data_IF_945865250336
#
_entry.id   IF_945865250336
#
_cell.length_a   1.000
_cell.length_b   1.000
_cell.length_c   1.000
_cell.angle_alpha   90.00
_cell.angle_beta   90.00
_cell.angle_gamma   90.00
#
_symmetry.space_group_name_H-M   'P 1'
#
loop_
_entity.id
_entity.type
_entity.pdbx_description
1 polymer ?
#
# COMPACT_ATOMS: atom_id res chain seq x y z
N UNK A 1 18.44 2.80 -3.23
CA UNK A 1 17.88 3.58 -2.79
C UNK A 1 18.99 3.48 -1.18
N UNK A 2 20.04 4.24 -1.13
CA UNK A 2 20.76 4.12 0.31
C UNK A 2 19.96 4.71 1.60
N UNK A 3 19.79 3.79 2.63
CA UNK A 3 19.35 4.81 3.77
C UNK A 3 20.01 4.65 5.00
N UNK A 4 19.87 6.03 5.61
CA UNK A 4 20.61 5.95 6.87
C UNK A 4 19.86 5.97 8.13
N UNK A 5 20.07 6.14 9.17
CA UNK A 5 19.17 6.40 10.55
C UNK A 5 19.61 8.09 10.92
N UNK A 6 18.53 8.32 10.90
CA UNK A 6 18.22 9.88 11.17
C UNK A 6 19.57 10.37 12.87
N UNK A 7 19.56 11.78 12.21
CA UNK A 7 20.87 12.43 13.07
C UNK A 7 19.84 12.59 14.79
N UNK A 8 20.39 13.33 15.88
CA UNK A 8 20.41 13.82 16.34
C UNK A 8 19.52 15.22 16.28
N UNK A 9 20.17 16.01 15.20
CA UNK A 9 19.42 17.61 14.95
C UNK A 9 18.57 17.63 13.84
N UNK A 10 18.11 16.04 13.21
CA UNK A 10 16.95 16.09 12.73
C UNK A 10 15.40 15.68 13.41
N UNK A 11 16.33 14.64 14.60
CA UNK A 11 14.93 14.21 15.36
C UNK A 11 14.26 15.67 16.01
N UNK A 12 15.52 16.60 16.48
CA UNK A 12 15.24 17.72 17.26
C UNK A 12 14.34 18.55 16.52
N UNK A 13 14.62 18.60 15.10
CA UNK A 13 13.94 19.40 13.75
C UNK A 13 12.30 18.82 13.74
N UNK A 14 12.00 17.59 13.52
CA UNK A 14 10.84 16.78 13.80
C UNK A 14 9.82 16.92 14.86
N UNK A 15 10.85 17.06 15.97
CA UNK A 15 10.16 17.52 17.71
C UNK A 15 9.60 18.49 17.40
N UNK A 16 10.35 19.49 17.24
CA UNK A 16 9.96 21.05 17.29
C UNK A 16 8.28 21.06 15.62
N UNK A 17 8.56 20.47 15.15
CA UNK A 17 7.26 20.24 13.82
C UNK A 17 6.27 19.05 14.34
N UNK A 18 5.93 19.21 15.29
CA UNK A 18 5.03 18.33 16.17
C UNK A 18 5.17 16.62 15.66
N UNK A 19 6.12 16.30 15.44
CA UNK A 19 6.42 14.94 15.06
C UNK A 19 6.79 14.22 16.17
N UNK A 20 6.47 12.65 16.54
CA UNK A 20 6.93 11.75 17.52
C UNK A 20 7.09 10.45 17.11
N UNK A 21 7.75 9.37 17.58
CA UNK A 21 8.16 8.36 17.65
C UNK A 21 7.81 7.76 18.56
N UNK A 22 7.80 6.30 18.22
CA UNK A 22 8.31 5.30 19.27
C UNK A 22 9.44 4.69 20.13
N UNK A 23 10.30 4.58 18.95
CA UNK A 23 11.59 4.82 18.75
C UNK A 23 12.11 4.98 17.73
N UNK A 24 12.97 6.36 18.02
CA UNK A 24 13.40 7.01 16.45
C UNK A 24 14.65 6.12 15.60
N UNK A 25 15.24 4.91 16.68
CA UNK A 25 16.05 4.23 15.80
C UNK A 25 15.77 3.50 14.76
N UNK A 26 14.34 2.97 14.67
CA UNK A 26 13.38 2.32 13.68
C UNK A 26 12.96 3.30 12.77
N UNK A 27 13.44 4.65 12.50
CA UNK A 27 13.07 5.29 11.31
C UNK A 27 14.84 5.61 10.47
N UNK A 28 14.51 5.33 9.54
CA UNK A 28 15.26 5.71 8.60
C UNK A 28 15.07 6.10 7.28
N UNK A 29 15.92 7.02 7.04
CA UNK A 29 15.65 7.86 5.57
C UNK A 29 16.73 7.72 4.57
N UNK A 30 16.28 7.97 3.08
CA UNK A 30 17.41 8.39 1.99
C UNK A 30 18.44 9.32 2.60
N UNK A 31 19.58 9.42 1.86
CA UNK A 31 20.13 10.75 1.30
C UNK A 31 19.76 11.41 0.94
N UNK A 32 20.04 12.73 1.63
CA UNK A 32 19.47 13.93 0.93
C UNK A 32 17.91 14.31 1.29
N UNK A 33 17.62 13.45 2.31
CA UNK A 33 16.33 13.83 2.95
C UNK A 33 16.13 15.19 3.98
N UNK A 34 15.29 15.56 3.68
CA UNK A 34 15.20 17.18 4.12
C UNK A 34 13.62 16.58 5.44
N UNK A 35 13.66 17.29 6.56
CA UNK A 35 12.64 17.77 7.43
C UNK A 35 11.64 18.21 7.39
N UNK A 36 11.91 19.71 6.64
CA UNK A 36 10.96 20.42 5.98
C UNK A 36 9.49 20.17 5.79
N UNK A 37 9.43 19.12 5.28
CA UNK A 37 7.76 18.55 4.66
C UNK A 37 7.53 17.42 5.28
N UNK A 38 7.53 17.43 6.51
CA UNK A 38 7.43 16.33 8.28
C UNK A 38 6.18 17.20 8.92
N UNK A 39 5.53 17.44 8.97
CA UNK A 39 4.47 17.85 10.58
C UNK A 39 3.70 16.98 10.74
N UNK A 40 3.42 17.45 12.01
CA UNK A 40 2.31 16.24 12.64
C UNK A 40 2.01 15.15 12.20
N UNK A 41 3.33 14.04 12.89
CA UNK A 41 3.51 12.86 11.94
C UNK A 41 3.56 12.11 13.39
N UNK A 42 3.05 11.21 13.75
CA UNK A 42 3.27 9.78 14.76
C UNK A 42 3.87 8.60 13.57
N UNK A 43 5.08 8.11 14.34
CA UNK A 43 5.46 7.04 13.99
C UNK A 43 6.21 6.24 14.87
N UNK A 44 5.63 5.13 14.21
CA UNK A 44 5.99 3.46 14.51
C UNK A 44 6.47 2.67 14.29
N UNK A 45 6.68 1.45 14.95
CA UNK A 45 7.85 0.29 13.73
C UNK A 45 8.92 1.02 13.51
N UNK A 46 9.05 -0.07 11.95
CA UNK A 46 10.07 0.60 11.36
C UNK A 46 9.69 1.16 10.16
N UNK A 47 9.98 2.70 9.50
CA UNK A 47 9.68 3.82 8.63
C UNK A 47 10.91 3.58 8.20
N UNK A 48 10.72 3.89 6.66
CA UNK A 48 11.74 4.47 5.87
C UNK A 48 11.15 5.32 5.00
N UNK A 49 12.19 6.50 4.89
CA UNK A 49 10.94 7.76 3.94
C UNK A 49 12.45 8.29 2.82
N UNK A 50 11.55 8.40 2.36
CA UNK A 50 12.31 8.82 0.78
C UNK A 50 12.76 10.56 1.07
N UNK A 51 12.52 11.09 -0.30
CA UNK A 51 13.18 12.93 -0.58
C UNK A 51 11.59 13.35 -0.96
N UNK A 52 11.19 13.97 0.04
CA UNK A 52 10.83 15.07 -0.48
C UNK A 52 10.58 16.39 -1.05
N UNK A 53 10.78 16.12 -2.63
CA UNK A 53 11.31 17.46 -3.38
C UNK A 53 10.33 18.01 -4.34
N UNK A 54 9.13 17.85 -4.43
CA UNK A 54 8.67 18.26 -5.74
C UNK A 54 6.75 18.94 -5.30
N UNK A 55 6.85 19.45 -6.05
CA UNK A 55 5.52 20.30 -5.94
C UNK A 55 4.75 20.03 -6.85
N UNK A 56 3.56 19.79 -6.48
CA UNK A 56 2.25 19.54 -7.30
C UNK A 56 1.15 20.05 -7.55
N UNK A 57 0.53 20.68 -8.27
CA UNK A 57 -0.66 21.50 -8.58
C UNK A 57 -1.74 20.70 -8.73
N UNK A 58 -3.04 20.80 -7.71
CA UNK A 58 -4.51 20.33 -7.34
C UNK A 58 -5.07 20.97 -8.21
N UNK A 59 -6.08 20.01 -8.32
CA UNK A 59 -7.09 20.75 -9.20
C UNK A 59 -7.92 21.79 -8.68
N UNK A 60 -7.46 23.30 -9.23
CA UNK A 60 -7.83 24.50 -8.87
C UNK A 60 -7.03 25.60 -8.97
N UNK A 61 -5.82 24.84 -9.59
CA UNK A 61 -4.69 25.55 -9.02
C UNK A 61 -3.63 25.78 -8.60
N UNK A 62 -3.95 25.22 -6.86
CA UNK A 62 -3.35 25.37 -5.43
C UNK A 62 -2.11 24.24 -5.56
N UNK A 63 -0.46 24.87 -5.98
CA UNK A 63 0.54 24.57 -5.50
C UNK A 63 0.16 23.91 -3.59
N UNK A 64 0.90 22.63 -3.92
CA UNK A 64 1.09 21.78 -2.78
C UNK A 64 2.64 21.42 -2.87
N UNK A 65 3.08 20.98 -1.66
CA UNK A 65 4.46 20.17 -1.64
C UNK A 65 4.64 18.82 -1.17
N UNK A 66 5.28 17.77 -1.91
CA UNK A 66 5.35 16.57 -1.43
C UNK A 66 5.51 16.70 0.24
N UNK A 67 5.33 15.57 1.02
CA UNK A 67 5.77 15.43 2.37
C UNK A 67 4.39 14.65 3.24
N UNK A 68 4.89 14.75 4.50
CA UNK A 68 4.22 14.01 4.88
C UNK A 68 3.26 14.81 6.52
N UNK A 69 2.16 14.81 6.68
CA UNK A 69 1.23 16.17 7.19
C UNK A 69 0.26 15.44 7.55
N UNK A 70 -0.16 15.77 9.21
CA UNK A 70 -0.75 14.84 9.75
C UNK A 70 -1.68 13.57 9.69
N UNK A 71 -0.36 12.94 10.10
CA UNK A 71 -0.36 11.55 9.75
C UNK A 71 0.04 10.38 10.85
N UNK A 72 -0.76 9.52 10.64
CA UNK A 72 -0.03 8.18 11.70
C UNK A 72 0.63 7.30 11.25
N UNK A 73 2.46 6.78 10.86
CA UNK A 73 2.82 5.70 10.23
C UNK A 73 3.38 4.33 10.79
N UNK A 74 2.87 3.25 10.72
CA UNK A 74 2.96 2.27 11.61
C UNK A 74 4.07 1.02 10.30
N UNK A 75 5.17 0.73 10.38
CA UNK A 75 5.93 -0.46 9.59
C UNK A 75 5.49 0.03 8.12
N UNK A 76 5.98 1.31 7.62
CA UNK A 76 5.58 1.90 6.09
C UNK A 76 7.24 2.40 5.49
N UNK A 77 6.95 1.80 4.14
CA UNK A 77 8.03 2.16 3.48
C UNK A 77 7.48 3.32 2.30
N UNK A 78 8.15 4.21 2.60
CA UNK A 78 7.57 5.90 2.19
C UNK A 78 8.32 6.28 0.80
N UNK A 79 7.94 6.06 -0.82
CA UNK A 79 8.81 6.48 -1.24
C UNK A 79 8.92 8.16 -1.35
N UNK A 80 9.90 8.77 -2.73
CA UNK A 80 10.23 9.77 -2.89
C UNK A 80 8.62 10.39 -3.30
N UNK A 81 8.86 12.32 -3.57
CA UNK A 81 7.83 12.83 -3.74
C UNK A 81 6.75 12.71 -3.29
N UNK A 82 6.28 11.13 -2.89
CA UNK A 82 4.71 11.04 -1.92
C UNK A 82 4.23 12.21 -1.22
N UNK A 83 3.04 12.50 -1.43
CA UNK A 83 2.31 13.13 -0.37
C UNK A 83 1.15 12.49 0.41
N UNK A 84 1.28 12.75 1.35
CA UNK A 84 0.61 12.00 2.51
C UNK A 84 -0.12 13.47 3.10
N UNK A 85 -1.34 13.66 3.15
CA UNK A 85 -1.81 14.84 3.66
C UNK A 85 -3.21 14.20 4.72
N UNK A 86 -3.24 14.26 5.73
CA UNK A 86 -4.77 14.41 6.69
C UNK A 86 -4.95 12.94 6.44
N UNK A 87 -4.52 11.81 7.40
CA UNK A 87 -4.90 10.54 7.40
C UNK A 87 -5.20 10.16 8.73
N UNK A 88 -6.58 10.17 8.40
CA UNK A 88 -7.55 10.85 9.77
C UNK A 88 -6.99 9.47 11.15
N UNK A 89 -6.58 8.18 10.89
CA UNK A 89 -6.13 7.27 11.25
C UNK A 89 -5.42 6.71 11.52
N UNK A 90 -4.51 6.07 10.67
CA UNK A 90 -3.28 5.67 10.59
C UNK A 90 -3.13 4.91 8.52
N UNK A 91 -1.93 4.73 8.74
CA UNK A 91 -1.42 3.87 7.83
C UNK A 91 -0.54 2.85 8.56
N UNK A 92 -0.66 1.33 7.66
CA UNK A 92 -0.02 0.46 8.31
C UNK A 92 0.24 -0.57 7.22
N UNK A 93 1.43 -1.11 7.39
CA UNK A 93 2.21 -2.37 6.74
C UNK A 93 2.16 -1.87 5.40
N UNK A 94 2.62 -0.58 4.61
CA UNK A 94 2.21 -0.29 3.41
C UNK A 94 3.35 -0.57 2.82
N UNK A 95 4.12 -0.31 1.60
CA UNK A 95 4.82 0.35 0.79
C UNK A 95 4.43 1.39 -0.15
N UNK A 96 4.78 2.71 -0.55
CA UNK A 96 4.08 3.66 -0.82
C UNK A 96 5.29 3.82 -1.83
N UNK A 97 4.88 4.02 -3.58
CA UNK A 97 5.51 4.31 -4.17
C UNK A 97 5.60 5.62 -4.63
N UNK A 98 6.83 5.84 -5.66
CA UNK A 98 7.15 7.12 -5.35
C UNK A 98 5.95 8.03 -6.22
N UNK A 99 6.02 9.25 -5.90
CA UNK A 99 4.97 10.30 -6.23
C UNK A 99 3.74 10.31 -5.99
N UNK A 100 3.31 9.07 -5.20
CA UNK A 100 1.66 9.01 -4.89
C UNK A 100 1.01 10.27 -3.78
N UNK A 101 -0.10 10.39 -4.24
CA UNK A 101 -0.73 11.27 -3.15
C UNK A 101 -1.91 10.82 -2.41
N UNK A 102 -1.78 10.87 -1.23
CA UNK A 102 -2.89 9.79 -0.27
C UNK A 102 -3.47 11.06 0.28
N UNK A 103 -4.21 11.50 0.40
CA UNK A 103 -5.19 12.50 0.98
C UNK A 103 -6.68 12.89 1.44
N UNK A 104 -7.35 12.96 2.70
CA UNK A 104 -8.42 12.62 3.45
C UNK A 104 -8.64 11.26 3.58
N UNK A 105 -8.16 10.32 3.84
CA UNK A 105 -8.15 8.85 4.32
C UNK A 105 -8.36 8.35 5.25
N UNK A 106 -9.08 8.02 6.10
CA UNK A 106 -9.49 7.25 7.37
C UNK A 106 -8.13 6.87 7.37
N UNK A 107 -7.74 4.93 6.85
CA UNK A 107 -7.40 4.66 7.11
C UNK A 107 -6.61 3.48 6.05
N UNK A 108 -5.42 2.76 5.87
CA UNK A 108 -4.89 2.45 4.52
C UNK A 108 -4.17 0.81 6.07
N UNK A 109 -4.50 -0.12 5.82
CA UNK A 109 -3.57 -1.63 6.49
C UNK A 109 -3.64 -2.55 5.98
N UNK A 110 -2.79 -3.65 6.11
CA UNK A 110 -2.81 -4.97 6.06
C UNK A 110 -2.84 -5.46 7.55
N UNK A 111 -3.65 -6.05 7.74
CA UNK A 111 -3.68 -7.07 8.92
C UNK A 111 -3.75 -8.47 8.69
N UNK A 112 -2.40 -9.01 9.35
CA UNK A 112 -1.96 -10.19 9.22
C UNK A 112 -1.28 -10.59 7.89
N UNK A 113 -1.21 -11.52 7.60
CA UNK A 113 -1.38 -12.30 5.61
C UNK A 113 -2.39 -12.37 5.26
N UNK A 114 -2.00 -11.63 3.75
CA UNK A 114 -2.97 -11.41 3.16
C UNK A 114 -2.81 -11.43 1.27
N UNK A 115 -3.37 -12.28 0.62
CA UNK A 115 -3.51 -12.93 -0.51
C UNK A 115 -3.69 -11.85 -1.41
N UNK A 116 -4.25 -10.36 -0.98
CA UNK A 116 -4.92 -9.41 -1.59
C UNK A 116 -5.99 -9.69 -2.72
N UNK A 117 -6.81 -11.09 -2.30
CA UNK A 117 -7.82 -11.60 -2.60
C UNK A 117 -7.54 -12.54 -3.71
N UNK A 118 -6.19 -12.61 -4.04
CA UNK A 118 -5.37 -13.56 -4.96
C UNK A 118 -6.11 -15.34 -3.99
N UNK A 119 -6.33 -15.98 -4.91
CA UNK A 119 -6.97 -17.64 -4.33
C UNK A 119 -8.41 -17.60 -4.03
N UNK A 120 -8.97 -16.07 -3.83
CA UNK A 120 -9.96 -16.56 -3.52
C UNK A 120 -11.44 -16.92 -4.31
N UNK A 121 -12.70 -17.83 -3.82
CA UNK A 121 -13.34 -18.59 -4.53
C UNK A 121 -14.78 -17.74 -4.99
N UNK A 122 -15.04 -17.72 -5.90
CA UNK A 122 -16.02 -16.88 -6.04
C UNK A 122 -17.51 -17.58 -6.76
N UNK A 123 -18.24 -17.64 -6.51
CA UNK A 123 -19.80 -18.20 -7.28
C UNK A 123 -20.34 -17.45 -8.10
N UNK A 124 -19.43 -17.82 -9.22
CA UNK A 124 -20.00 -16.79 -10.64
C UNK A 124 -20.90 -17.63 -11.36
N UNK A 125 -22.54 -17.07 -11.13
CA UNK A 125 -23.38 -17.48 -11.76
C UNK A 125 -23.88 -18.98 -11.07
N UNK A 126 -23.67 -19.02 -10.55
CA UNK A 126 -23.48 -20.28 -9.50
C UNK A 126 -24.05 -20.45 -8.04
N UNK A 127 -25.69 -20.36 -8.27
CA UNK A 127 -26.95 -20.32 -7.37
C UNK A 127 -26.37 -21.80 -6.35
N UNK A 128 -26.09 -23.28 -6.90
CA UNK A 128 -26.07 -24.47 -6.84
C UNK A 128 -25.22 -24.20 -5.95
N UNK A 129 -23.92 -24.15 -6.24
CA UNK A 129 -22.85 -23.96 -5.55
C UNK A 129 -21.81 -24.93 -6.42
N UNK A 130 -20.42 -25.62 -6.32
CA UNK A 130 -19.67 -26.42 -7.40
C UNK A 130 -19.23 -26.35 -7.99
N UNK A 131 -18.92 -24.54 -8.65
CA UNK A 131 -18.47 -23.82 -9.77
C UNK A 131 -17.64 -22.72 -9.57
N UNK A 132 -17.03 -22.54 -8.66
CA UNK A 132 -16.54 -21.35 -7.87
C UNK A 132 -15.33 -21.46 -8.95
N UNK A 133 -14.81 -20.13 -9.14
CA UNK A 133 -13.86 -19.78 -9.83
C UNK A 133 -12.65 -19.23 -9.03
N UNK A 134 -11.69 -19.46 -8.90
CA UNK A 134 -10.50 -18.66 -8.15
C UNK A 134 -9.92 -17.61 -8.73
N UNK A 135 -10.72 -16.01 -8.02
CA UNK A 135 -9.59 -14.85 -8.96
C UNK A 135 -8.44 -14.76 -8.44
N UNK A 136 -7.83 -14.45 -9.03
CA UNK A 136 -6.15 -13.38 -9.40
C UNK A 136 -6.25 -12.43 -9.89
N UNK A 137 -5.20 -11.26 -9.94
CA UNK A 137 -4.83 -10.39 -11.01
C UNK A 137 -4.74 -10.56 -12.59
N UNK A 138 -3.83 -11.85 -12.66
CA UNK A 138 -4.03 -12.56 -13.89
C UNK A 138 -4.96 -13.01 -14.15
N UNK A 139 -6.35 -13.21 -13.47
CA UNK A 139 -7.53 -13.74 -14.61
C UNK A 139 -8.02 -12.82 -15.88
N UNK A 140 -8.06 -13.74 -17.04
CA UNK A 140 -8.46 -13.39 -17.56
C UNK A 140 -9.90 -13.71 -18.28
N UNK A 141 -11.08 -12.60 -19.15
CA UNK A 141 -11.98 -13.31 -19.37
C UNK A 141 -12.47 -14.67 -19.66
N UNK A 142 -10.95 -15.18 -20.71
CA UNK A 142 -10.85 -16.59 -21.53
C UNK A 142 -10.33 -17.57 -20.51
N UNK A 143 -9.80 -17.21 -19.50
CA UNK A 143 -9.18 -18.49 -18.21
C UNK A 143 -10.50 -18.76 -17.60
N UNK A 144 -11.34 -17.59 -17.11
CA UNK A 144 -12.58 -17.61 -16.38
C UNK A 144 -13.93 -18.60 -17.27
N UNK A 145 -13.70 -18.11 -18.43
CA UNK A 145 -14.25 -19.01 -19.32
C UNK A 145 -14.41 -20.52 -19.29
N UNK A 146 -12.80 -20.62 -19.38
CA UNK A 146 -12.06 -22.11 -19.90
C UNK A 146 -12.82 -22.86 -18.71
N UNK A 147 -12.45 -22.50 -16.99
CA UNK A 147 -13.06 -22.79 -15.70
C UNK A 147 -14.33 -23.11 -15.61
N UNK A 148 -14.80 -22.40 -16.29
CA UNK A 148 -16.94 -21.90 -16.15
C UNK A 148 -17.42 -23.68 -16.97
N UNK A 149 -16.33 -23.70 -18.03
CA UNK A 149 -17.24 -24.44 -19.35
C UNK A 149 -16.41 -26.05 -19.16
N UNK A 150 -15.39 -26.04 -19.15
CA UNK A 150 -14.52 -27.13 -19.55
C UNK A 150 -14.79 -28.26 -17.89
N UNK A 151 -15.75 -28.30 -17.08
CA UNK A 151 -16.20 -28.58 -15.94
C UNK A 151 -16.18 -30.16 -16.14
N UNK A 152 -16.26 -30.63 -17.00
CA UNK A 152 -16.47 -32.19 -17.74
C UNK A 152 -15.09 -32.90 -17.57
N UNK A 153 -14.04 -31.92 -18.08
CA UNK A 153 -12.96 -32.29 -17.80
C UNK A 153 -11.64 -32.27 -16.16
N UNK A 154 -12.00 -32.81 -15.04
CA UNK A 154 -12.08 -32.33 -13.94
C UNK A 154 -10.73 -32.19 -13.21
N UNK A 155 -9.94 -33.25 -13.82
CA UNK A 155 -8.29 -33.09 -13.95
C UNK A 155 -7.50 -32.13 -14.36
N UNK A 156 -7.77 -31.90 -15.63
CA UNK A 156 -7.38 -30.17 -15.99
C UNK A 156 -8.04 -29.10 -15.29
N UNK A 157 -8.92 -28.89 -14.45
CA UNK A 157 -9.61 -27.70 -14.09
C UNK A 157 -8.76 -28.25 -12.70
N UNK A 158 -8.71 -28.94 -11.74
CA UNK A 158 -7.77 -29.26 -10.50
C UNK A 158 -6.06 -29.09 -11.05
N UNK A 159 -5.60 -29.36 -11.91
CA UNK A 159 -4.45 -28.66 -12.28
C UNK A 159 -4.39 -27.16 -12.59
N UNK A 160 -5.41 -26.63 -13.07
CA UNK A 160 -4.89 -24.76 -13.03
C UNK A 160 -5.24 -24.60 -11.98
N UNK A 161 -6.52 -24.77 -11.61
CA UNK A 161 -6.97 -24.43 -9.74
C UNK A 161 -5.10 -24.61 -8.79
N UNK A 162 -5.06 -26.06 -8.66
CA UNK A 162 -3.19 -25.52 -8.41
C UNK A 162 -2.53 -24.87 -8.21
N UNK A 163 -2.28 -24.12 -9.93
CA UNK A 163 -1.33 -23.46 -10.62
C UNK A 163 -1.84 -22.13 -9.88
N UNK A 164 -2.99 -21.95 -9.89
CA UNK A 164 -3.47 -20.72 -9.14
C UNK A 164 -3.29 -20.62 -7.90
N UNK A 165 -3.94 -21.64 -6.83
CA UNK A 165 -3.42 -21.65 -5.68
C UNK A 165 -1.72 -21.50 -4.66
N UNK A 166 -0.97 -22.33 -5.79
CA UNK A 166 0.88 -21.89 -5.68
C UNK A 166 0.68 -20.54 -6.19
N UNK A 167 0.01 -19.60 -6.77
CA UNK A 167 0.60 -18.07 -7.65
C UNK A 167 -0.17 -17.30 -6.25
N UNK A 168 -1.12 -17.63 -5.45
CA UNK A 168 -1.95 -16.85 -4.76
C UNK A 168 -1.07 -17.12 -3.42
N UNK A 169 -0.68 -17.99 -2.75
CA UNK A 169 0.82 -18.15 -1.95
C UNK A 169 1.99 -17.37 -2.30
N UNK A 170 2.14 -17.34 -3.15
CA UNK A 170 3.84 -16.59 -3.59
C UNK A 170 3.24 -15.09 -3.08
N UNK A 171 1.82 -14.37 -3.55
CA UNK A 171 1.21 -13.28 -3.70
C UNK A 171 1.22 -12.72 -1.98
N UNK A 172 1.15 -13.61 -1.14
CA UNK A 172 0.85 -13.34 0.03
C UNK A 172 1.88 -13.03 0.86
N UNK A 173 1.46 -11.72 1.40
CA UNK A 173 2.09 -10.66 2.70
C UNK A 173 1.68 -10.47 3.80
N UNK A 174 2.47 -9.45 4.88
CA UNK A 174 1.94 -8.54 5.44
C UNK A 174 2.27 -7.73 5.11
N UNK A 175 2.93 -6.77 4.00
CA UNK A 175 2.95 -5.47 3.89
C UNK A 175 2.49 -5.65 2.44
N UNK A 176 1.20 -4.83 2.28
CA UNK A 176 0.74 -4.05 1.02
C UNK A 176 1.37 -2.73 0.24
N UNK A 177 1.15 -2.66 -0.63
CA UNK A 177 1.87 -2.06 -1.96
C UNK A 177 1.07 -1.07 -2.32
N UNK A 178 1.47 0.04 -2.73
CA UNK A 178 0.42 0.97 -3.21
C UNK A 178 1.59 1.60 -4.44
N UNK A 179 1.47 1.45 -5.82
CA UNK A 179 2.01 1.66 -7.18
C UNK A 179 2.63 2.82 -6.63
N UNK A 180 3.54 3.39 -8.04
CA UNK A 180 3.95 4.92 -7.74
C UNK A 180 2.88 5.60 -8.96
N UNK A 181 3.00 6.77 -8.44
CA UNK A 181 1.67 8.08 -9.79
C UNK A 181 0.36 7.97 -8.93
N UNK A 182 -0.05 6.56 -7.79
CA UNK A 182 -1.35 6.70 -7.16
C UNK A 182 -1.98 8.03 -6.40
N UNK A 183 -3.18 8.11 -6.96
CA UNK A 183 -3.42 9.00 -6.40
C UNK A 183 -4.81 8.25 -5.64
N UNK A 184 -5.44 8.82 -3.71
CA UNK A 184 -6.05 8.28 -3.19
C UNK A 184 -6.50 9.47 -2.67
N UNK A 185 -7.81 10.07 -2.67
CA UNK A 185 -8.54 10.51 -2.07
C UNK A 185 -9.78 10.86 -1.77
N UNK A 186 -10.29 11.29 -0.15
CA UNK A 186 -11.53 11.25 -0.21
C UNK A 186 -11.89 9.81 0.26
N UNK A 187 -11.23 8.90 0.81
CA UNK A 187 -10.98 7.58 0.80
C UNK A 187 -11.50 7.07 2.17
N UNK A 188 -12.46 6.05 2.66
CA UNK A 188 -12.91 5.66 4.13
C UNK A 188 -11.53 4.64 4.45
N UNK A 189 -12.20 3.40 4.52
CA UNK A 189 -11.04 2.66 4.85
C UNK A 189 -10.44 2.20 3.59
N UNK A 190 -9.07 1.23 4.03
CA UNK A 190 -8.68 0.68 2.51
C UNK A 190 -7.70 -0.55 3.42
N UNK A 191 -8.46 -2.20 3.66
CA UNK A 191 -7.89 -2.77 4.34
C UNK A 191 -7.48 -4.22 3.22
N UNK A 192 -6.15 -4.78 3.29
CA UNK A 192 -5.61 -5.99 2.88
C UNK A 192 -5.65 -5.99 1.37
N UNK A 193 -5.78 -4.44 0.30
CA UNK A 193 -5.39 -4.36 -1.08
C UNK A 193 -3.87 -4.14 -1.25
N UNK A 194 -4.11 -4.67 -2.71
CA UNK A 194 -2.66 -3.94 -3.26
C UNK A 194 -3.01 -2.97 -4.60
N UNK A 195 -2.48 -1.95 -4.41
CA UNK A 195 -2.49 -1.35 -5.65
C UNK A 195 -1.61 -1.16 -7.04
N UNK A 196 -1.58 -1.44 -8.00
CA UNK A 196 -0.84 -0.72 -8.98
C UNK A 196 0.00 0.42 -9.37
N UNK A 197 -0.10 0.50 -10.62
CA UNK A 197 1.01 2.00 -10.45
C UNK A 197 -0.77 2.39 -11.71
#
# INVERSE_FOLDING_TARGET
MTYRSLTTNEISLLQAQGCSATDWKWIEVAEGFDTQYIHDVRFSGHNRLGIFARETILPGGLSVHSGIYHATLHNCEIGNDVRLYNIHNYIANYRIGDGTCIENVNAILVDGSSSFGNGVRVPVMNEGGGREIPIFDCLSASLAYTLTLYRHRPQMIKQVEKLIDAYAEKQTSEMGEIGQHVRIINCGSIKNVRIGD
#
